data_IF_365987439533
#
_entry.id   IF_365987439533
#
_cell.length_a   1.000
_cell.length_b   1.000
_cell.length_c   1.000
_cell.angle_alpha   90.00
_cell.angle_beta   90.00
_cell.angle_gamma   90.00
#
_symmetry.space_group_name_H-M   'P 1'
#
loop_
_entity.id
_entity.type
_entity.pdbx_description
1 polymer ?
#
# COMPACT_ATOMS: atom_id res chain seq x y z
N UNK A 1 39.61 -0.82 23.41
CA UNK A 1 39.23 -0.36 21.97
C UNK A 1 38.26 -1.11 21.14
N UNK A 2 38.71 -2.54 21.38
CA UNK A 2 37.54 -3.62 20.38
C UNK A 2 36.19 -3.75 20.88
N UNK A 3 35.94 -3.31 22.49
CA UNK A 3 34.45 -3.79 22.54
C UNK A 3 33.63 -2.28 22.00
N UNK A 4 34.35 -1.00 22.26
CA UNK A 4 33.41 0.55 21.72
C UNK A 4 33.04 0.15 20.34
N UNK A 5 33.64 -0.27 19.58
CA UNK A 5 33.77 -0.57 18.26
C UNK A 5 32.37 -1.50 17.49
N UNK A 6 32.41 -2.72 18.63
CA UNK A 6 31.50 -3.51 18.04
C UNK A 6 29.75 -3.01 18.26
N UNK A 7 29.98 -2.41 19.49
CA UNK A 7 28.43 -1.86 20.11
C UNK A 7 27.97 -0.53 19.28
N UNK A 8 28.66 0.05 19.03
CA UNK A 8 28.61 1.47 17.72
C UNK A 8 28.17 0.56 16.32
N UNK A 9 29.18 -0.44 15.88
CA UNK A 9 28.45 -0.80 14.75
C UNK A 9 27.11 -1.33 15.13
N UNK A 10 26.54 -2.21 15.96
CA UNK A 10 24.82 -2.27 16.17
C UNK A 10 24.27 -1.38 16.62
N UNK A 11 24.68 -0.55 17.06
CA UNK A 11 23.93 0.52 17.17
C UNK A 11 23.61 1.42 15.50
N UNK A 12 24.41 1.81 14.96
CA UNK A 12 24.20 2.08 13.83
C UNK A 12 23.59 1.10 12.85
N UNK A 13 24.01 -0.08 12.59
CA UNK A 13 22.51 -0.93 11.78
C UNK A 13 21.59 -1.08 12.60
N UNK A 14 21.22 -1.32 13.90
CA UNK A 14 20.03 -0.70 14.20
C UNK A 14 18.99 0.33 13.28
N UNK A 15 19.70 1.83 14.37
CA UNK A 15 19.73 3.24 13.22
C UNK A 15 19.24 2.86 11.87
N UNK A 16 19.95 2.11 11.24
CA UNK A 16 19.57 2.17 9.78
C UNK A 16 18.04 0.91 9.42
N UNK A 17 18.29 0.12 10.10
CA UNK A 17 17.70 -0.32 9.95
C UNK A 17 15.89 0.07 10.43
N UNK A 18 15.90 1.41 11.72
CA UNK A 18 14.27 1.30 12.18
C UNK A 18 13.81 2.69 11.39
N UNK A 19 14.95 3.09 10.04
CA UNK A 19 14.85 4.52 9.44
C UNK A 19 14.29 4.26 8.07
N UNK A 20 13.65 2.79 8.23
CA UNK A 20 12.74 2.40 6.85
C UNK A 20 11.58 1.59 7.31
N UNK A 21 10.46 1.94 7.33
CA UNK A 21 9.04 1.61 7.66
C UNK A 21 9.27 -0.12 7.48
N UNK A 22 8.25 -1.13 8.23
CA UNK A 22 7.87 -2.21 8.22
C UNK A 22 8.08 -2.63 6.89
N UNK A 23 6.80 -1.80 5.80
CA UNK A 23 6.44 -2.21 4.63
C UNK A 23 7.63 -2.35 3.68
N UNK A 24 8.26 -1.19 3.74
CA UNK A 24 9.52 -1.61 2.73
C UNK A 24 10.60 -2.47 2.97
N UNK A 25 10.75 -3.05 4.32
CA UNK A 25 11.06 -4.32 4.50
C UNK A 25 10.65 -5.96 3.63
N UNK A 26 9.23 -5.36 4.10
CA UNK A 26 8.48 -6.73 3.66
C UNK A 26 8.37 -6.55 1.91
N UNK A 27 8.43 -5.33 1.54
CA UNK A 27 8.61 -5.03 -0.29
C UNK A 27 9.85 -5.88 -0.50
N UNK A 28 11.17 -5.65 0.09
CA UNK A 28 12.34 -6.12 -0.43
C UNK A 28 13.00 -7.60 0.02
N UNK A 29 12.24 -8.33 1.28
CA UNK A 29 11.92 -9.27 1.61
C UNK A 29 11.42 -10.26 0.47
N UNK A 30 10.01 -9.91 0.20
CA UNK A 30 9.33 -10.77 -1.28
C UNK A 30 10.19 -10.68 -2.16
N UNK A 31 10.70 -9.42 -2.62
CA UNK A 31 11.46 -9.34 -3.95
C UNK A 31 12.79 -10.10 -4.05
N UNK A 32 13.34 -10.35 -3.27
CA UNK A 32 14.39 -11.00 -3.20
C UNK A 32 14.19 -12.63 -2.35
N UNK A 33 13.37 -13.42 -2.12
CA UNK A 33 12.78 -14.81 -2.33
C UNK A 33 13.20 -15.37 -2.69
N UNK A 34 13.08 -15.32 -4.47
CA UNK A 34 13.32 -16.32 -5.39
C UNK A 34 15.01 -16.36 -5.36
N UNK A 35 15.69 -15.35 -5.31
CA UNK A 35 16.91 -15.30 -5.46
C UNK A 35 17.48 -15.96 -4.35
N UNK A 36 16.89 -15.32 -3.21
CA UNK A 36 17.32 -16.56 -1.83
C UNK A 36 17.40 -17.75 -1.95
N UNK A 37 16.37 -18.27 -2.09
CA UNK A 37 16.17 -19.69 -2.91
C UNK A 37 17.43 -20.22 -3.90
N UNK A 38 17.67 -19.71 -5.27
CA UNK A 38 17.97 -19.73 -5.77
C UNK A 38 19.84 -19.36 -5.58
N UNK A 39 20.06 -19.12 -4.95
CA UNK A 39 21.40 -18.90 -4.24
C UNK A 39 21.74 -20.24 -3.11
N UNK A 40 20.63 -20.51 -2.18
CA UNK A 40 20.62 -21.49 -1.60
C UNK A 40 20.73 -23.09 -1.92
N UNK A 41 20.18 -23.25 -3.01
CA UNK A 41 19.86 -24.50 -4.62
C UNK A 41 21.48 -24.63 -4.51
N UNK A 42 22.29 -23.54 -4.85
CA UNK A 42 23.61 -23.55 -5.79
C UNK A 42 24.98 -23.44 -4.79
N UNK A 43 24.41 -23.09 -3.19
CA UNK A 43 25.30 -23.09 -2.06
C UNK A 43 25.96 -21.88 -2.04
N UNK A 44 25.14 -21.15 -2.58
CA UNK A 44 26.13 -19.30 -2.88
C UNK A 44 25.70 -18.45 -1.98
N UNK A 45 26.23 -17.61 -1.09
CA UNK A 45 25.70 -16.72 -0.20
C UNK A 45 25.38 -15.63 -1.28
N UNK A 46 24.50 -14.89 -0.72
CA UNK A 46 23.69 -13.59 -1.82
C UNK A 46 24.69 -12.63 -2.12
N UNK A 47 25.50 -12.16 -0.71
CA UNK A 47 26.62 -11.31 -0.66
C UNK A 47 28.59 -11.65 -1.50
N UNK A 48 27.78 -12.80 -2.25
CA UNK A 48 29.17 -13.09 -3.02
C UNK A 48 29.10 -13.55 -3.92
N UNK A 49 27.87 -13.30 -4.45
CA UNK A 49 27.27 -13.31 -6.07
C UNK A 49 27.97 -12.00 -6.65
N UNK A 50 28.50 -12.58 -8.34
CA UNK A 50 28.76 -12.27 -9.03
C UNK A 50 27.92 -11.35 -9.75
N UNK A 51 28.53 -10.35 -11.37
CA UNK A 51 27.07 -10.14 -12.10
C UNK A 51 26.92 -11.42 -12.91
N UNK A 52 27.24 -12.64 -13.45
CA UNK A 52 27.33 -13.37 -13.81
C UNK A 52 25.98 -13.64 -13.62
N UNK A 53 26.39 -14.51 -11.74
CA UNK A 53 25.18 -14.74 -11.42
C UNK A 53 23.96 -14.73 -11.15
N UNK A 54 23.72 -13.23 -11.11
CA UNK A 54 22.90 -12.25 -11.13
C UNK A 54 22.18 -12.39 -12.75
N UNK A 55 22.76 -12.35 -13.39
CA UNK A 55 22.31 -12.43 -15.03
C UNK A 55 22.22 -13.88 -15.23
N UNK A 56 22.20 -14.80 -14.69
CA UNK A 56 21.43 -16.33 -14.98
C UNK A 56 20.53 -16.19 -14.42
N UNK A 57 20.13 -15.70 -12.94
CA UNK A 57 18.95 -16.02 -12.27
C UNK A 57 17.84 -14.59 -13.04
N UNK A 58 18.37 -13.73 -13.50
CA UNK A 58 17.65 -12.54 -14.40
C UNK A 58 16.71 -13.36 -15.42
N UNK A 59 17.81 -14.33 -16.38
CA UNK A 59 17.22 -15.10 -17.81
C UNK A 59 16.25 -16.00 -17.42
N UNK A 60 16.84 -16.78 -15.78
CA UNK A 60 15.95 -17.92 -15.65
C UNK A 60 14.75 -17.28 -15.87
N UNK A 61 14.19 -16.44 -14.57
CA UNK A 61 12.94 -15.72 -14.05
C UNK A 61 11.83 -15.25 -15.30
N UNK A 62 12.85 -14.64 -16.78
CA UNK A 62 12.71 -14.41 -18.03
C UNK A 62 11.99 -15.54 -18.54
N UNK A 63 12.52 -16.59 -18.74
CA UNK A 63 12.11 -17.52 -19.22
C UNK A 63 10.95 -18.83 -18.42
N UNK A 64 10.88 -18.54 -17.54
CA UNK A 64 9.61 -18.84 -16.59
C UNK A 64 8.48 -17.54 -16.70
N UNK A 65 8.40 -16.63 -17.94
CA UNK A 65 7.68 -15.96 -18.02
C UNK A 65 7.59 -14.80 -16.71
N UNK A 66 8.62 -14.19 -16.09
CA UNK A 66 8.09 -13.20 -14.86
C UNK A 66 7.99 -11.96 -15.65
N UNK A 67 7.17 -11.14 -15.69
CA UNK A 67 6.94 -10.01 -15.55
C UNK A 67 8.50 -8.95 -15.50
N UNK A 68 9.27 -8.33 -16.86
CA UNK A 68 9.81 -7.14 -16.17
C UNK A 68 9.77 -6.05 -15.55
N UNK A 69 8.48 -5.77 -14.65
CA UNK A 69 8.59 -4.99 -13.57
C UNK A 69 8.93 -6.03 -12.02
N UNK A 70 8.84 -7.30 -12.14
CA UNK A 70 8.88 -8.33 -11.29
C UNK A 70 10.51 -8.27 -11.00
N UNK A 71 11.04 -8.45 -11.95
CA UNK A 71 12.64 -8.84 -12.30
C UNK A 71 13.44 -7.19 -12.05
N UNK A 72 12.44 -6.02 -12.16
CA UNK A 72 13.06 -5.18 -11.52
C UNK A 72 13.08 -4.98 -10.36
N UNK A 73 11.87 -5.14 -9.99
CA UNK A 73 12.02 -4.56 -8.18
C UNK A 73 12.71 -5.74 -7.60
N UNK A 74 13.32 -7.34 -7.77
CA UNK A 74 13.94 -7.82 -7.41
C UNK A 74 15.83 -7.00 -7.33
N UNK A 75 16.01 -6.37 -8.46
CA UNK A 75 17.23 -5.49 -9.18
C UNK A 75 17.45 -4.24 -7.67
N UNK A 76 16.48 -3.88 -7.57
CA UNK A 76 16.16 -2.74 -6.59
C UNK A 76 16.43 -3.07 -5.02
N UNK A 77 15.30 -3.99 -5.10
CA UNK A 77 15.56 -4.72 -3.97
C UNK A 77 17.29 -5.12 -3.35
N UNK A 78 17.73 -5.56 -4.17
CA UNK A 78 19.18 -6.57 -4.13
C UNK A 78 20.02 -5.23 -4.20
N UNK A 79 19.80 -4.30 -4.92
CA UNK A 79 20.80 -2.88 -4.72
C UNK A 79 20.84 -2.38 -3.50
N UNK A 80 19.43 -2.27 -3.13
CA UNK A 80 19.55 -1.84 -1.44
C UNK A 80 19.53 -2.33 -0.39
N UNK A 81 19.73 -3.68 -0.32
CA UNK A 81 20.72 -4.55 0.61
C UNK A 81 22.40 -4.56 0.92
N UNK A 82 22.87 -4.62 -1.07
CA UNK A 82 23.97 -4.36 -1.05
C UNK A 82 24.60 -3.22 -0.47
N UNK A 83 23.95 -2.22 -0.63
CA UNK A 83 24.26 -0.79 -0.08
C UNK A 83 23.89 -0.82 1.41
N UNK A 84 23.24 -1.23 2.02
CA UNK A 84 22.56 -1.51 3.04
C UNK A 84 23.77 -2.11 4.01
N UNK A 85 24.39 -3.25 3.88
CA UNK A 85 25.40 -3.89 4.18
C UNK A 85 26.67 -3.32 3.94
N UNK A 86 27.06 -2.20 3.03
CA UNK A 86 27.97 -1.75 2.42
C UNK A 86 28.76 -2.58 1.97
N UNK A 87 28.17 -3.89 1.13
CA UNK A 87 28.93 -4.40 -0.18
C UNK A 87 29.02 -3.58 -1.29
N UNK A 88 30.06 -4.06 -2.54
CA UNK A 88 29.90 -3.10 -3.28
C UNK A 88 28.56 -3.71 -4.52
N UNK A 89 28.03 -2.50 -4.54
CA UNK A 89 27.11 -2.64 -5.60
C UNK A 89 27.45 -2.56 -6.97
N UNK A 90 27.72 -4.03 -7.68
CA UNK A 90 28.00 -4.23 -8.81
C UNK A 90 26.70 -3.89 -10.35
N UNK A 91 25.54 -4.07 -9.84
CA UNK A 91 24.26 -4.13 -10.21
C UNK A 91 24.68 -2.83 -11.53
N UNK A 92 26.01 -1.92 -11.50
CA UNK A 92 25.81 -0.73 -12.37
C UNK A 92 26.74 -1.47 -13.49
N UNK A 93 27.11 -3.02 -13.65
CA UNK A 93 28.57 -3.37 -14.25
C UNK A 93 27.68 -3.72 -15.88
N UNK A 94 28.06 -3.12 -16.64
CA UNK A 94 27.75 -3.47 -18.25
C UNK A 94 27.04 -4.95 -18.65
N UNK A 95 27.32 -5.54 -18.07
CA UNK A 95 26.67 -6.76 -18.58
C UNK A 95 25.08 -7.03 -17.90
N UNK A 96 25.43 -6.76 -16.47
CA UNK A 96 23.89 -6.60 -15.87
C UNK A 96 22.98 -5.41 -16.50
N UNK A 97 23.31 -4.71 -16.90
CA UNK A 97 22.51 -3.51 -17.72
C UNK A 97 22.36 -4.38 -19.06
N UNK A 98 22.95 -4.88 -19.48
CA UNK A 98 22.85 -5.46 -21.00
C UNK A 98 22.03 -6.95 -21.27
N UNK A 99 21.67 -7.56 -20.06
CA UNK A 99 21.12 -8.90 -19.92
C UNK A 99 19.56 -7.97 -19.74
N UNK A 100 19.41 -6.92 -18.51
CA UNK A 100 18.73 -6.17 -18.11
C UNK A 100 17.77 -5.56 -19.35
N UNK A 101 18.07 -4.86 -19.94
CA UNK A 101 17.78 -4.30 -21.44
C UNK A 101 17.33 -5.22 -22.44
N UNK A 102 17.74 -6.74 -22.74
CA UNK A 102 17.28 -7.76 -23.21
C UNK A 102 16.16 -8.15 -23.04
N UNK A 103 16.06 -8.32 -21.35
CA UNK A 103 14.87 -8.93 -20.69
C UNK A 103 13.71 -8.18 -20.62
N UNK A 104 13.88 -6.83 -20.31
CA UNK A 104 13.05 -5.86 -20.59
C UNK A 104 12.30 -6.12 -22.55
N UNK A 105 12.98 -5.94 -23.00
CA UNK A 105 12.37 -6.17 -24.85
C UNK A 105 11.53 -7.25 -24.82
N UNK A 106 12.04 -8.71 -23.96
CA UNK A 106 11.59 -9.83 -24.49
C UNK A 106 10.71 -10.42 -23.61
N UNK A 107 10.48 -9.36 -22.04
CA UNK A 107 9.50 -9.91 -20.94
C UNK A 107 8.06 -9.19 -22.31
N UNK A 108 6.89 -9.83 -21.94
CA UNK A 108 5.43 -9.43 -21.73
C UNK A 108 5.33 -8.61 -21.05
N UNK A 109 5.18 -7.26 -21.64
CA UNK A 109 4.21 -6.25 -21.00
C UNK A 109 2.71 -6.00 -20.73
N UNK A 110 2.59 -7.27 -19.69
CA UNK A 110 0.94 -6.84 -19.64
C UNK A 110 0.64 -5.30 -19.16
N UNK A 111 0.42 -3.93 -19.37
CA UNK A 111 -0.04 -3.52 -19.05
C UNK A 111 -1.59 -2.87 -18.49
N UNK A 112 -1.34 -3.91 -17.08
CA UNK A 112 -3.06 -3.05 -16.81
C UNK A 112 -3.24 -1.76 -16.52
N UNK A 113 -3.69 -1.27 -17.84
CA UNK A 113 -4.15 0.80 -17.30
C UNK A 113 -5.04 -0.11 -16.96
N UNK A 114 -5.08 0.62 -15.23
CA UNK A 114 -6.04 0.88 -14.71
C UNK A 114 -6.53 2.55 -15.08
N UNK A 115 -8.08 2.12 -15.01
CA UNK A 115 -9.11 3.29 -15.50
C UNK A 115 -9.52 3.92 -14.37
N UNK A 116 -9.33 5.33 -14.08
CA UNK A 116 -9.57 6.11 -13.02
C UNK A 116 -10.84 5.77 -12.14
N UNK A 117 -11.10 5.09 -11.53
CA UNK A 117 -12.50 5.89 -10.59
C UNK A 117 -13.04 6.58 -10.45
N UNK A 118 -13.83 6.74 -11.31
CA UNK A 118 -14.92 8.21 -11.17
C UNK A 118 -15.98 8.43 -10.40
N UNK A 119 -17.00 9.71 -10.79
CA UNK A 119 -18.29 9.82 -10.56
C UNK A 119 -19.22 8.99 -11.40
N UNK A 120 -18.80 8.36 -12.08
CA UNK A 120 -19.60 7.63 -13.21
C UNK A 120 -19.88 5.82 -12.96
N UNK A 121 -18.75 5.39 -12.03
CA UNK A 121 -18.86 3.94 -11.20
C UNK A 121 -19.06 4.46 -10.73
N UNK A 122 -18.98 5.08 -9.16
CA UNK A 122 -19.84 5.72 -8.33
C UNK A 122 -21.24 5.38 -8.47
N UNK A 123 -21.52 6.53 -9.54
CA UNK A 123 -23.41 5.99 -9.82
C UNK A 123 -23.32 4.93 -9.86
N UNK A 124 -22.64 4.05 -11.39
CA UNK A 124 -22.95 2.79 -11.07
C UNK A 124 -23.34 1.48 -10.04
N UNK A 125 -22.49 2.07 -9.63
CA UNK A 125 -22.20 1.22 -8.06
C UNK A 125 -23.59 1.08 -7.55
N UNK A 126 -23.76 2.59 -7.11
CA UNK A 126 -25.33 3.26 -6.16
C UNK A 126 -26.54 2.48 -7.00
N UNK A 127 -26.40 2.74 -8.55
CA UNK A 127 -27.64 1.97 -8.91
C UNK A 127 -27.61 0.79 -9.30
N UNK A 128 -26.67 0.23 -9.02
CA UNK A 128 -26.65 -1.45 -9.22
C UNK A 128 -27.00 -1.95 -7.61
N UNK A 129 -26.91 -0.96 -6.54
CA UNK A 129 -27.27 -1.15 -4.56
C UNK A 129 -28.76 -1.00 -4.74
N UNK A 130 -29.39 0.18 -5.49
CA UNK A 130 -30.64 0.49 -5.17
C UNK A 130 -31.43 -0.69 -5.69
N UNK A 131 -31.10 -0.54 -7.22
CA UNK A 131 -31.83 -1.84 -7.92
C UNK A 131 -32.26 -3.36 -7.22
N UNK A 132 -31.06 -3.31 -6.50
CA UNK A 132 -30.55 -4.69 -5.72
C UNK A 132 -31.74 -4.93 -4.60
N UNK A 133 -31.53 -3.67 -3.56
CA UNK A 133 -31.75 -3.87 -2.48
C UNK A 133 -33.16 -2.56 -2.15
N UNK A 134 -33.24 -1.76 -2.89
CA UNK A 134 -34.41 -1.06 -3.02
C UNK A 134 -35.25 -0.01 -1.85
N UNK A 135 -33.63 1.06 -1.82
CA UNK A 135 -33.25 1.71 -1.24
C UNK A 135 -32.14 1.91 -0.11
N UNK A 136 -31.25 2.62 -0.07
CA UNK A 136 -29.67 2.88 0.71
C UNK A 136 -30.14 2.37 2.20
N UNK A 137 -31.70 2.70 2.72
CA UNK A 137 -31.07 1.97 4.35
C UNK A 137 -31.59 0.57 4.09
N UNK A 138 -31.87 0.27 2.97
CA UNK A 138 -32.05 -1.61 2.98
C UNK A 138 -31.03 -1.94 2.42
N UNK A 139 -29.78 -0.89 2.77
CA UNK A 139 -28.12 -2.18 2.05
C UNK A 139 -27.94 -2.60 2.97
N UNK A 140 -27.30 -3.88 3.41
CA UNK A 140 -26.47 -4.77 4.00
C UNK A 140 -25.11 -4.07 4.78
N UNK A 141 -25.01 -4.42 5.79
CA UNK A 141 -23.93 -3.73 6.59
C UNK A 141 -22.50 -3.51 5.29
N UNK A 142 -22.16 -5.08 5.06
CA UNK A 142 -20.95 -5.02 4.24
C UNK A 142 -21.05 -4.69 2.71
N UNK A 143 -22.35 -4.15 2.44
CA UNK A 143 -22.23 -3.31 1.18
C UNK A 143 -22.61 -2.14 1.43
N UNK A 144 -22.76 -1.21 2.13
CA UNK A 144 -23.50 -0.42 3.10
C UNK A 144 -21.63 0.38 2.77
N UNK A 145 -20.50 -0.37 4.26
CA UNK A 145 -19.84 -0.04 4.73
C UNK A 145 -18.78 0.07 3.18
N UNK A 146 -19.17 -0.72 2.21
CA UNK A 146 -18.47 -0.75 1.01
C UNK A 146 -18.10 0.69 0.24
N UNK A 147 -19.24 0.90 0.08
CA UNK A 147 -19.70 1.50 -0.75
C UNK A 147 -19.33 3.58 0.18
N UNK A 148 -19.33 3.13 1.62
CA UNK A 148 -19.23 4.69 2.05
C UNK A 148 -18.05 4.54 1.61
N UNK A 149 -16.69 3.32 2.31
CA UNK A 149 -15.53 3.23 1.78
C UNK A 149 -14.60 4.13 0.39
N UNK A 150 -15.84 3.87 -0.36
CA UNK A 150 -15.51 4.00 -2.09
C UNK A 150 -15.96 5.51 -2.10
N UNK A 151 -17.06 6.19 -1.87
CA UNK A 151 -17.60 7.18 -1.50
C UNK A 151 -16.56 8.38 -1.17
N UNK A 152 -16.20 7.60 0.35
CA UNK A 152 -14.72 8.71 0.91
C UNK A 152 -13.76 8.76 0.17
N UNK A 153 -13.40 7.57 -0.04
CA UNK A 153 -11.95 7.86 -1.05
C UNK A 153 -12.08 8.84 -2.04
N UNK A 154 -13.06 8.27 -2.87
CA UNK A 154 -13.55 9.40 -4.54
C UNK A 154 -13.39 10.50 -4.14
N UNK A 155 -13.86 11.33 -2.71
CA UNK A 155 -14.58 12.77 -2.51
C UNK A 155 -13.73 12.95 -1.73
N UNK A 156 -12.27 12.71 -0.94
CA UNK A 156 -11.22 12.62 -0.36
C UNK A 156 -9.90 12.78 -0.89
N UNK A 157 -9.80 11.60 -2.13
CA UNK A 157 -8.76 11.32 -2.59
C UNK A 157 -7.70 10.45 -1.48
N UNK A 158 -8.03 9.84 -0.82
CA UNK A 158 -7.50 9.10 0.25
C UNK A 158 -7.17 8.29 0.43
N UNK A 159 -5.61 7.50 0.63
CA UNK A 159 -5.80 5.78 -0.06
C UNK A 159 -6.19 4.98 0.99
N UNK A 160 -6.43 3.89 0.47
CA UNK A 160 -7.45 2.82 1.34
C UNK A 160 -6.59 2.63 2.94
N UNK A 161 -4.97 2.11 2.41
CA UNK A 161 -4.37 2.36 3.58
C UNK A 161 -4.46 3.44 5.13
N UNK A 162 -4.95 4.34 4.53
CA UNK A 162 -5.34 5.60 5.03
C UNK A 162 -6.73 5.67 5.65
N UNK A 163 -7.93 5.35 4.93
CA UNK A 163 -9.04 5.61 4.90
C UNK A 163 -9.26 4.00 6.56
N UNK A 164 -8.59 3.19 6.31
CA UNK A 164 -8.62 1.58 6.99
C UNK A 164 -8.33 1.92 8.20
N UNK A 165 -7.74 3.13 8.31
CA UNK A 165 -7.08 3.68 9.67
C UNK A 165 -7.47 4.41 10.78
N UNK A 166 -8.66 4.92 10.23
CA UNK A 166 -10.13 6.21 10.67
C UNK A 166 -10.39 5.71 12.16
N UNK A 167 -10.55 6.14 13.07
CA UNK A 167 -11.19 5.89 14.31
C UNK A 167 -12.16 6.65 14.53
N UNK A 168 -12.93 6.06 15.22
CA UNK A 168 -14.46 7.07 15.64
C UNK A 168 -13.86 8.65 16.78
N UNK A 169 -13.02 8.20 16.89
CA UNK A 169 -12.47 9.54 17.73
C UNK A 169 -11.46 9.98 16.97
N UNK A 170 -11.59 10.03 15.74
CA UNK A 170 -10.91 11.18 14.82
C UNK A 170 -11.94 11.90 13.61
N UNK A 171 -13.76 11.79 14.43
CA UNK A 171 -14.82 12.13 13.53
C UNK A 171 -14.87 13.35 14.28
N UNK A 172 -15.16 14.40 14.01
CA UNK A 172 -16.30 15.62 13.91
C UNK A 172 -17.49 15.29 13.55
N UNK A 173 -18.28 15.55 13.91
CA UNK A 173 -20.03 15.85 13.35
C UNK A 173 -20.50 17.28 13.58
N UNK A 174 -20.53 17.99 12.63
CA UNK A 174 -20.98 18.94 12.60
C UNK A 174 -22.77 18.62 11.50
N UNK A 175 -23.47 19.95 11.85
CA UNK A 175 -24.86 19.76 11.04
C UNK A 175 -24.57 19.42 9.42
N UNK A 176 -23.76 20.24 8.80
CA UNK A 176 -23.34 20.61 7.03
C UNK A 176 -22.62 19.17 7.10
N UNK A 177 -21.61 19.14 7.78
CA UNK A 177 -20.28 18.50 7.35
C UNK A 177 -19.69 17.06 8.67
N UNK A 178 -18.72 16.14 8.12
CA UNK A 178 -18.34 15.64 8.80
C UNK A 178 -16.83 16.25 8.38
N UNK A 179 -16.29 16.22 9.65
CA UNK A 179 -14.58 16.28 9.75
C UNK A 179 -13.85 15.46 9.89
N UNK A 180 -13.10 14.83 9.51
CA UNK A 180 -12.67 13.95 9.71
C UNK A 180 -11.06 13.82 9.92
N UNK A 181 -10.18 13.13 10.71
CA UNK A 181 -8.58 13.85 10.99
C UNK A 181 -7.90 12.78 10.41
N UNK A 182 -7.11 12.53 9.48
CA UNK A 182 -6.16 11.46 8.88
C UNK A 182 -4.83 11.61 9.54
N UNK A 183 -4.42 10.85 10.81
CA UNK A 183 -3.70 11.03 11.45
C UNK A 183 -2.06 10.74 11.08
N UNK A 184 -2.20 9.99 9.97
CA UNK A 184 -1.12 9.22 9.27
C UNK A 184 -1.28 8.39 7.83
N UNK A 185 -0.46 9.42 7.07
CA UNK A 185 -0.48 9.15 5.38
C UNK A 185 0.76 8.55 5.37
N UNK A 186 1.31 7.94 3.66
CA UNK A 186 2.33 7.69 3.42
C UNK A 186 3.43 9.16 3.08
N UNK A 187 2.57 10.19 3.11
CA UNK A 187 2.61 11.47 2.56
C UNK A 187 3.46 12.37 3.49
N UNK A 188 2.56 11.98 4.66
CA UNK A 188 2.41 13.13 6.15
C UNK A 188 3.59 11.98 7.02
N UNK A 189 5.16 11.92 6.85
CA UNK A 189 6.02 11.51 7.55
C UNK A 189 5.88 12.09 9.02
N UNK A 190 5.85 13.71 9.38
CA UNK A 190 5.91 14.33 10.29
C UNK A 190 4.79 14.04 11.35
N UNK A 191 3.74 13.41 10.89
CA UNK A 191 2.69 13.53 11.73
C UNK A 191 2.01 14.05 12.05
N UNK A 192 1.63 15.13 11.68
CA UNK A 192 0.99 16.35 11.36
C UNK A 192 -0.58 16.20 11.59
N UNK A 193 -0.54 15.08 10.52
CA UNK A 193 -2.40 14.93 10.32
C UNK A 193 -2.97 15.70 9.43
N UNK A 194 -3.74 15.19 8.68
CA UNK A 194 -4.46 16.15 7.72
C UNK A 194 -5.96 16.00 7.74
N UNK A 195 -6.55 17.19 8.00
CA UNK A 195 -8.38 17.48 7.55
C UNK A 195 -8.74 16.96 6.40
N UNK A 196 -10.00 16.11 6.26
CA UNK A 196 -10.66 16.12 5.30
C UNK A 196 -11.78 16.50 5.32
N UNK A 197 -12.82 16.48 4.34
CA UNK A 197 -14.66 17.05 5.15
C UNK A 197 -15.29 16.47 3.71
N UNK A 198 -16.48 16.07 4.65
CA UNK A 198 -17.51 15.22 3.52
C UNK A 198 -19.19 16.35 3.95
N UNK A 199 -18.91 16.84 3.17
CA UNK A 199 -20.02 18.04 3.08
C UNK A 199 -21.39 17.47 3.08
N UNK A 200 -22.02 18.03 2.75
CA UNK A 200 -23.98 17.57 2.44
C UNK A 200 -23.74 17.81 0.83
N UNK A 201 -24.54 17.12 0.33
CA UNK A 201 -24.48 17.08 -1.22
C UNK A 201 -25.92 17.07 -1.57
N UNK A 202 -26.77 17.90 -2.87
CA UNK A 202 -27.90 17.24 -3.55
C UNK A 202 -28.48 16.31 -4.01
N UNK A 203 -26.74 15.57 -4.44
CA UNK A 203 -26.69 14.03 -4.81
C UNK A 203 -26.75 13.25 -4.48
N UNK A 204 -27.85 12.16 -4.23
CA UNK A 204 -28.09 11.00 -2.66
C UNK A 204 -26.45 10.14 -3.32
N UNK A 205 -25.86 9.58 -4.40
CA UNK A 205 -24.98 8.90 -4.81
C UNK A 205 -23.60 9.48 -4.15
N UNK A 206 -23.90 10.72 -4.21
CA UNK A 206 -22.69 11.77 -3.56
C UNK A 206 -22.78 12.30 -2.19
N UNK A 207 -23.80 12.25 -2.02
CA UNK A 207 -24.09 12.59 -0.63
C UNK A 207 -23.02 11.58 1.19
N UNK A 208 -21.77 12.06 0.82
CA UNK A 208 -20.95 11.13 1.64
C UNK A 208 -21.61 11.28 3.08
N UNK A 209 -21.74 12.44 3.80
CA UNK A 209 -22.27 13.11 4.80
C UNK A 209 -23.99 12.15 5.08
N UNK A 210 -24.83 12.02 4.27
CA UNK A 210 -26.09 11.29 4.40
C UNK A 210 -25.05 9.76 4.65
N UNK A 211 -24.44 9.44 3.97
CA UNK A 211 -23.75 7.89 4.16
C UNK A 211 -23.27 7.82 4.94
N UNK A 212 -23.02 8.50 5.70
CA UNK A 212 -21.91 8.39 6.76
C UNK A 212 -22.73 8.21 7.76
N UNK A 213 -24.00 9.57 7.87
CA UNK A 213 -25.04 9.19 8.93
C UNK A 213 -25.64 7.88 9.07
N UNK A 214 -26.05 7.52 7.92
CA UNK A 214 -26.55 6.49 8.09
C UNK A 214 -25.81 5.02 8.16
N UNK A 215 -24.57 4.97 7.88
CA UNK A 215 -23.75 4.24 8.43
C UNK A 215 -23.08 3.57 9.36
N UNK A 216 -23.00 5.13 10.21
CA UNK A 216 -23.01 5.25 11.33
C UNK A 216 -24.22 4.64 12.67
N UNK A 217 -25.87 4.95 11.40
CA UNK A 217 -26.71 4.36 12.92
C UNK A 217 -26.47 2.66 12.62
N UNK A 218 -26.56 1.95 11.30
CA UNK A 218 -26.01 1.10 11.03
C UNK A 218 -25.41 -0.11 11.58
N UNK A 219 -24.21 0.90 11.81
CA UNK A 219 -23.48 -0.28 12.44
C UNK A 219 -23.66 0.00 14.30
N UNK A 220 -24.25 0.94 14.55
CA UNK A 220 -24.82 1.51 16.26
C UNK A 220 -23.37 2.19 16.54
N UNK A 221 -22.87 2.94 15.98
CA UNK A 221 -21.71 3.82 16.27
C UNK A 221 -22.60 5.08 16.86
N UNK A 222 -23.62 5.67 16.70
CA UNK A 222 -24.15 6.65 17.36
C UNK A 222 -23.65 7.19 18.86
N UNK A 223 -23.37 8.86 18.92
CA UNK A 223 -22.68 9.29 20.27
C UNK A 223 -21.57 8.78 20.49
N UNK A 224 -20.50 7.42 19.37
CA UNK A 224 -19.57 6.90 19.63
C UNK A 224 -18.60 8.32 18.78
N UNK A 225 -18.65 8.67 18.16
CA UNK A 225 -17.45 10.05 17.15
C UNK A 225 -17.15 10.66 18.08
N UNK A 226 -15.22 10.98 18.20
CA UNK A 226 -14.89 12.03 18.67
C UNK A 226 -14.76 11.35 20.23
N UNK A 227 -14.86 10.04 20.68
CA UNK A 227 -15.12 9.41 21.95
C UNK A 227 -14.43 7.90 21.72
N UNK A 228 -14.04 7.69 20.86
CA UNK A 228 -13.32 5.90 21.02
C UNK A 228 -12.44 5.63 19.60
N UNK A 229 -11.81 5.08 20.56
CA UNK A 229 -10.73 4.40 19.43
C UNK A 229 -11.24 3.14 18.61
N UNK A 230 -12.45 2.85 18.21
CA UNK A 230 -12.66 1.81 17.90
C UNK A 230 -12.75 2.36 15.74
N UNK A 231 -12.62 1.91 15.14
CA UNK A 231 -12.17 1.63 13.90
C UNK A 231 -13.46 2.07 13.17
N UNK A 232 -13.32 3.00 12.19
CA UNK A 232 -14.37 3.35 11.37
C UNK A 232 -14.90 2.48 10.42
N UNK A 233 -14.31 1.63 9.75
CA UNK A 233 -14.24 0.96 8.89
C UNK A 233 -14.03 -0.86 9.22
N UNK A 234 -14.48 -1.20 10.58
CA UNK A 234 -14.00 -2.54 11.23
C UNK A 234 -14.55 -3.45 10.31
N UNK A 235 -13.40 -4.73 9.93
CA UNK A 235 -13.64 -5.61 9.36
C UNK A 235 -15.07 -6.42 10.05
N UNK A 236 -15.78 -6.62 8.53
CA UNK A 236 -17.18 -7.93 9.05
C UNK A 236 -16.93 -8.93 8.86
N UNK A 237 -16.79 -9.73 9.86
CA UNK A 237 -17.04 -11.24 10.01
C UNK A 237 -17.97 -11.65 8.76
#
# INVERSE_FOLDING_TARGET
>A
MEFETLEGSSQLLQARFLAYAASTWNRHKSSLKPFIVFCVERDLSIFSCTPYIVNLFILAQAQKGVSFGTIQAFLDSYSFVLQFYGVVNFLADPMVKTVKKFVEKTCVHRRNVKEPFGSTEVRAIWDALDKKFGGVEKFPRKELRSFMMAVFQHQTFCRFSDVEKIKLSDIIHDVDFFKITIRYSKTDQSGEGQHVYLPKSSSPFRNAHMLMCLYIEKMGFEGLAGKTDIYLFPPLK
#
